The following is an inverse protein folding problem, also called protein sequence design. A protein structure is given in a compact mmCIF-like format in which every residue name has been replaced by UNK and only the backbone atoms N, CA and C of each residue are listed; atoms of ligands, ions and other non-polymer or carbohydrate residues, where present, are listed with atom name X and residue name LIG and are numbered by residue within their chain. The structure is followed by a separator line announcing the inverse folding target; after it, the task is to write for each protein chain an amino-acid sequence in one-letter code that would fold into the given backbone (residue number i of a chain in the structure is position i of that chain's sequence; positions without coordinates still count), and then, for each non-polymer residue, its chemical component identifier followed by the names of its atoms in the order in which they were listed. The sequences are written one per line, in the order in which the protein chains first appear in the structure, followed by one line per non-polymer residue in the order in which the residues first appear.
data_IF_854805033154
#
_entry.id   IF_854805033154
#
_cell.length_a   1.000
_cell.length_b   1.000
_cell.length_c   1.000
_cell.angle_alpha   90.00
_cell.angle_beta   90.00
_cell.angle_gamma   90.00
#
_symmetry.space_group_name_H-M   'P 1'
#
loop_
_entity.id
_entity.type
_entity.pdbx_description
1 polymer ?
#
# COMPACT_ATOMS: atom_id res chain seq x y z
N UNK A 1 23.41 12.92 29.44
CA UNK A 1 22.30 13.30 28.76
C UNK A 1 22.68 14.64 27.32
N UNK A 2 23.50 14.01 26.60
CA UNK A 2 23.96 14.64 26.05
C UNK A 2 24.09 14.61 23.96
N UNK A 3 23.96 13.45 23.83
CA UNK A 3 23.22 12.56 22.21
C UNK A 3 21.98 12.40 21.73
N UNK A 4 20.86 12.82 22.64
CA UNK A 4 19.65 13.20 21.94
C UNK A 4 19.48 14.63 21.56
N UNK A 5 19.69 15.96 22.28
CA UNK A 5 19.61 17.22 22.05
C UNK A 5 20.25 17.86 21.04
N UNK A 6 21.42 16.93 20.55
CA UNK A 6 21.34 17.43 19.73
C UNK A 6 20.95 16.95 17.82
N UNK A 7 20.30 15.64 18.05
CA UNK A 7 19.44 15.34 17.03
C UNK A 7 18.24 16.42 16.61
N UNK A 8 17.53 17.19 17.65
CA UNK A 8 16.25 17.62 17.52
C UNK A 8 16.35 19.09 17.55
N UNK A 9 17.74 19.88 17.80
CA UNK A 9 18.25 21.01 17.38
C UNK A 9 18.91 20.97 15.63
N UNK A 10 18.71 20.23 15.13
CA UNK A 10 18.94 20.26 13.61
C UNK A 10 17.45 20.75 12.58
N UNK A 11 16.45 20.19 13.51
CA UNK A 11 15.00 21.10 12.68
C UNK A 11 14.60 22.39 13.14
N UNK A 12 16.05 23.51 13.39
CA UNK A 12 16.30 24.52 13.51
C UNK A 12 17.15 25.15 12.28
N UNK A 13 17.85 24.72 11.39
CA UNK A 13 18.62 24.97 10.25
C UNK A 13 17.51 24.80 9.00
N UNK A 14 18.10 25.42 7.82
CA UNK A 14 17.12 25.74 6.77
C UNK A 14 17.36 24.58 6.03
N UNK A 15 18.08 23.41 5.93
CA UNK A 15 18.31 22.17 5.56
C UNK A 15 17.64 20.89 6.19
N UNK A 16 17.36 20.01 5.11
CA UNK A 16 17.10 18.26 5.75
C UNK A 16 17.75 17.49 4.87
N UNK A 17 18.89 16.71 5.74
CA UNK A 17 19.63 15.85 5.14
C UNK A 17 18.90 14.15 5.18
N UNK A 18 18.96 13.47 3.94
CA UNK A 18 18.69 11.63 3.91
C UNK A 18 19.96 11.11 3.15
N UNK A 19 20.02 10.19 4.31
CA UNK A 19 21.31 9.31 3.87
C UNK A 19 20.64 7.93 2.64
N UNK A 20 21.12 7.34 1.51
CA UNK A 20 20.89 6.51 0.60
C UNK A 20 21.64 5.58 -0.03
N UNK A 21 22.13 4.98 0.91
CA UNK A 21 23.12 3.89 0.90
C UNK A 21 24.75 4.43 1.37
N UNK A 22 24.85 5.65 0.22
CA UNK A 22 26.12 6.41 0.00
C UNK A 22 25.77 7.69 -0.10
N UNK A 23 24.38 8.46 0.25
CA UNK A 23 24.63 9.76 -0.96
C UNK A 23 23.44 10.59 -0.07
N UNK A 24 24.36 11.49 0.91
CA UNK A 24 24.15 12.59 1.40
C UNK A 24 23.03 13.47 0.32
N UNK A 25 21.72 13.90 0.79
CA UNK A 25 20.63 14.92 -0.19
C UNK A 25 20.61 15.92 0.93
N UNK A 26 21.03 17.00 1.02
CA UNK A 26 20.41 18.62 1.64
C UNK A 26 19.67 19.06 0.46
N UNK A 27 18.30 19.24 1.69
CA UNK A 27 17.11 19.72 0.95
C UNK A 27 17.35 21.45 0.82
N UNK A 28 16.83 22.01 0.72
CA UNK A 28 16.68 23.60 0.92
C UNK A 28 15.12 24.07 1.23
N UNK A 29 14.62 24.86 2.04
CA UNK A 29 12.94 25.13 1.94
C UNK A 29 12.83 26.26 1.41
N UNK A 30 11.14 25.64 0.58
CA UNK A 30 10.88 26.10 -0.34
C UNK A 30 9.83 27.07 0.59
N UNK A 31 8.95 28.13 -0.06
CA UNK A 31 8.24 29.29 0.68
C UNK A 31 6.34 28.27 0.63
N UNK A 32 6.82 27.42 0.63
CA UNK A 32 5.52 26.60 0.38
C UNK A 32 5.44 25.42 1.54
N UNK A 33 6.17 25.48 2.46
CA UNK A 33 6.75 24.32 3.75
C UNK A 33 7.11 23.13 2.73
N UNK A 34 7.56 23.04 1.57
CA UNK A 34 8.33 21.75 0.86
C UNK A 34 9.75 22.09 1.03
N UNK A 35 10.23 21.38 0.76
CA UNK A 35 11.83 20.62 0.35
C UNK A 35 12.03 20.76 -1.14
N UNK A 36 13.30 21.65 -1.55
CA UNK A 36 13.66 21.59 -3.24
C UNK A 36 15.53 21.12 -2.83
N UNK A 37 15.40 19.81 -3.74
CA UNK A 37 16.68 19.62 -3.56
C UNK A 37 17.29 20.15 -4.75
N UNK A 38 18.48 21.11 -5.42
CA UNK A 38 19.34 21.04 -6.33
C UNK A 38 19.00 19.40 -7.13
N UNK A 39 18.59 19.45 -8.26
CA UNK A 39 18.48 18.22 -9.52
C UNK A 39 19.62 17.11 -9.16
N UNK A 40 19.85 16.10 -8.30
CA UNK A 40 20.64 15.65 -8.43
C UNK A 40 19.94 14.44 -8.89
N UNK A 41 20.80 13.53 -9.72
CA UNK A 41 20.48 12.51 -10.81
C UNK A 41 21.38 11.21 -9.46
N UNK A 42 19.83 10.13 -8.75
CA UNK A 42 20.01 8.94 -7.66
C UNK A 42 20.51 7.90 -8.51
N UNK A 43 20.95 7.47 -8.46
CA UNK A 43 21.03 5.94 -8.79
C UNK A 43 20.55 4.87 -7.75
N UNK A 44 19.45 4.15 -7.65
CA UNK A 44 19.20 3.31 -6.72
C UNK A 44 19.43 1.52 -7.43
N UNK A 45 19.91 1.20 -6.41
CA UNK A 45 20.50 -0.13 -6.74
C UNK A 45 19.56 -1.29 -5.90
N UNK A 46 18.83 -2.26 -6.82
CA UNK A 46 17.87 -3.19 -6.15
C UNK A 46 17.28 -3.76 -6.80
N UNK A 47 17.34 -5.24 -6.06
CA UNK A 47 16.58 -6.21 -6.88
C UNK A 47 15.55 -6.25 -6.11
N UNK A 48 14.26 -6.11 -7.00
CA UNK A 48 13.01 -5.90 -6.45
C UNK A 48 12.17 -4.48 -6.73
N UNK A 49 12.72 -3.50 -6.60
CA UNK A 49 12.10 -2.35 -7.08
C UNK A 49 11.56 -1.75 -8.58
N UNK A 50 11.73 -1.71 -10.01
CA UNK A 50 11.87 -1.05 -10.84
C UNK A 50 12.21 -1.53 -11.91
N UNK A 51 11.73 -3.28 -12.15
CA UNK A 51 11.90 -3.67 -13.01
C UNK A 51 12.87 -4.54 -12.72
N UNK A 52 13.34 -6.28 -12.81
CA UNK A 52 14.78 -6.66 -13.63
C UNK A 52 15.20 -5.80 -14.67
N UNK A 53 16.62 -5.80 -14.43
CA UNK A 53 17.68 -5.73 -15.03
C UNK A 53 17.74 -4.12 -15.55
N UNK A 54 17.29 -3.39 -15.20
CA UNK A 54 17.78 -1.92 -15.78
C UNK A 54 17.52 -1.12 -14.82
N UNK A 55 18.71 -0.14 -14.63
CA UNK A 55 19.37 0.82 -14.12
C UNK A 55 18.26 1.77 -13.71
N UNK A 56 17.50 2.57 -13.17
CA UNK A 56 16.74 3.24 -13.24
C UNK A 56 17.24 5.06 -12.95
N UNK A 57 17.45 5.51 -13.16
CA UNK A 57 18.04 6.89 -13.02
C UNK A 57 17.13 8.05 -12.77
N UNK A 58 16.89 8.71 -11.27
CA UNK A 58 15.28 9.50 -11.23
C UNK A 58 16.14 11.06 -10.55
N UNK A 59 15.46 12.32 -10.43
CA UNK A 59 15.95 13.16 -10.68
C UNK A 59 15.14 13.75 -9.46
N UNK A 60 15.57 13.69 -8.15
CA UNK A 60 14.60 14.09 -6.69
C UNK A 60 14.23 15.88 -7.17
N UNK A 61 13.13 15.50 -7.20
CA UNK A 61 12.02 16.99 -7.40
C UNK A 61 12.06 17.63 -5.79
N UNK A 62 11.04 17.33 -5.23
CA UNK A 62 10.88 17.84 -3.99
C UNK A 62 10.96 16.83 -2.93
N UNK A 63 10.81 17.30 -1.47
CA UNK A 63 10.93 16.39 -0.22
C UNK A 63 10.01 17.57 0.51
N UNK A 64 8.88 16.58 0.77
CA UNK A 64 7.62 17.15 1.91
C UNK A 64 7.74 16.32 3.25
N UNK A 65 7.20 16.56 4.67
CA UNK A 65 7.18 15.93 5.48
C UNK A 65 5.88 15.82 5.75
N UNK A 66 5.99 14.30 5.73
CA UNK A 66 4.31 14.35 6.11
C UNK A 66 3.56 14.09 7.68
N UNK A 67 2.95 14.81 7.56
CA UNK A 67 2.27 15.14 8.86
C UNK A 67 1.27 13.50 9.97
N UNK A 68 2.39 12.88 10.21
CA UNK A 68 2.49 11.52 11.05
C UNK A 68 3.66 11.56 12.04
N UNK A 69 3.19 10.36 12.94
CA UNK A 69 3.75 10.19 13.97
C UNK A 69 5.19 10.32 14.11
N UNK A 70 5.65 9.36 13.04
CA UNK A 70 6.46 9.48 12.41
C UNK A 70 7.80 10.34 11.56
N UNK A 71 6.83 11.41 10.87
CA UNK A 71 7.27 12.31 10.23
C UNK A 71 7.98 11.66 9.23
N UNK A 72 7.31 11.17 8.37
CA UNK A 72 8.14 10.24 6.92
C UNK A 72 8.25 11.10 6.17
N UNK A 73 9.13 11.07 5.41
CA UNK A 73 9.51 12.75 4.26
C UNK A 73 8.85 11.74 2.84
N UNK A 74 7.80 12.58 2.37
CA UNK A 74 7.83 12.35 0.62
C UNK A 74 8.58 12.77 0.13
N UNK A 75 9.34 11.80 -0.29
CA UNK A 75 10.68 12.59 -1.84
C UNK A 75 9.51 12.06 -3.11
N UNK A 76 9.69 13.38 -4.33
CA UNK A 76 8.92 12.87 -5.58
C UNK A 76 10.18 12.85 -6.60
N UNK A 77 10.06 12.04 -7.34
CA UNK A 77 11.22 11.55 -8.02
C UNK A 77 10.51 11.88 -9.67
N UNK A 78 11.41 12.51 -10.50
CA UNK A 78 10.82 12.41 -11.94
C UNK A 78 11.71 11.42 -12.63
N UNK A 79 11.16 11.01 -13.92
CA UNK A 79 12.02 9.74 -14.37
C UNK A 79 12.48 10.34 -15.72
N UNK A 80 13.34 10.06 -16.82
CA UNK A 80 13.85 10.60 -17.68
C UNK A 80 12.47 10.64 -18.62
N UNK A 81 11.70 10.43 -18.72
CA UNK A 81 10.10 10.42 -18.86
C UNK A 81 9.52 12.30 -18.87
N UNK A 82 10.02 12.42 -17.51
CA UNK A 82 9.74 13.39 -17.14
C UNK A 82 8.50 13.08 -16.05
N UNK A 83 8.00 11.97 -16.53
CA UNK A 83 6.96 11.64 -14.98
C UNK A 83 7.35 12.07 -13.65
N UNK A 84 6.27 12.22 -12.83
CA UNK A 84 6.56 12.16 -11.58
C UNK A 84 6.05 11.06 -10.93
N UNK A 85 6.61 10.70 -10.02
CA UNK A 85 6.65 9.37 -9.31
C UNK A 85 7.02 9.88 -7.52
N UNK A 86 6.00 9.13 -6.20
CA UNK A 86 6.22 9.55 -5.28
C UNK A 86 6.63 8.08 -4.77
N UNK A 87 7.22 9.04 -3.16
CA UNK A 87 8.20 7.64 -2.76
C UNK A 87 7.44 8.51 -0.60
N UNK A 88 7.62 7.30 0.03
CA UNK A 88 7.76 7.56 1.08
C UNK A 88 9.15 6.79 1.77
N UNK A 89 10.06 7.58 2.15
CA UNK A 89 11.08 7.63 3.23
C UNK A 89 11.11 7.71 4.67
N UNK A 90 10.79 6.55 5.36
CA UNK A 90 10.50 6.17 6.29
C UNK A 90 12.32 6.27 6.97
N UNK A 91 12.20 6.43 8.00
CA UNK A 91 13.64 6.58 8.87
C UNK A 91 12.82 6.11 10.81
N UNK A 92 13.56 5.17 11.18
CA UNK A 92 13.30 4.66 12.66
C UNK A 92 12.47 3.21 12.51
N UNK A 93 12.38 2.87 11.30
CA UNK A 93 11.21 2.14 11.46
C UNK A 93 11.92 0.38 10.90
N UNK A 94 11.54 -0.38 10.79
CA UNK A 94 11.91 -1.84 10.46
C UNK A 94 10.95 -2.16 9.50
N UNK A 95 11.41 -1.75 7.99
CA UNK A 95 10.44 -1.87 6.90
C UNK A 95 10.30 -3.68 6.55
N UNK A 96 11.32 -4.25 7.19
CA UNK A 96 11.32 -6.05 7.05
C UNK A 96 10.16 -6.96 7.05
N UNK A 97 9.20 -6.55 8.34
CA UNK A 97 7.55 -7.05 8.07
C UNK A 97 6.86 -6.39 6.76
N UNK A 98 6.87 -4.92 6.74
CA UNK A 98 6.55 -4.68 5.06
C UNK A 98 6.61 -5.42 4.04
N UNK A 99 7.99 -5.53 4.26
CA UNK A 99 8.58 -6.94 3.17
C UNK A 99 8.38 -8.28 2.99
N UNK A 100 8.25 -8.83 3.71
CA UNK A 100 7.69 -9.85 4.43
C UNK A 100 5.80 -10.22 3.53
N UNK A 101 5.66 -9.36 4.00
CA UNK A 101 4.26 -9.07 3.70
C UNK A 101 3.35 -8.93 2.23
N UNK A 102 4.32 -8.13 1.95
CA UNK A 102 4.19 -7.78 0.51
C UNK A 102 4.34 -8.57 -0.43
N UNK A 103 5.70 -9.66 0.07
CA UNK A 103 6.57 -11.05 -0.89
C UNK A 103 5.51 -12.14 -0.82
N UNK A 104 4.91 -12.38 0.44
CA UNK A 104 3.81 -13.45 0.52
C UNK A 104 2.29 -13.02 0.01
N UNK A 105 1.83 -11.54 0.64
CA UNK A 105 0.93 -11.22 -0.75
C UNK A 105 0.80 -11.62 -2.17
N UNK A 106 2.27 -11.06 -2.55
CA UNK A 106 2.24 -11.64 -4.55
C UNK A 106 2.45 -13.25 -4.56
N UNK A 107 2.73 -13.35 -3.58
CA UNK A 107 2.69 -15.41 -4.20
C UNK A 107 1.49 -16.02 -3.76
N UNK A 108 0.65 -15.40 -2.98
CA UNK A 108 -0.76 -16.03 -2.36
C UNK A 108 -1.79 -15.36 -4.01
N UNK A 109 -1.35 -14.10 -4.32
CA UNK A 109 -1.85 -13.33 -5.95
C UNK A 109 -1.50 -14.14 -6.87
N UNK A 110 -0.40 -14.79 -6.98
CA UNK A 110 -0.15 -15.68 -8.48
C UNK A 110 -0.05 -17.41 -7.43
N UNK A 111 -0.62 -17.56 -6.80
CA UNK A 111 -1.14 -18.66 -6.48
C UNK A 111 -2.53 -19.00 -7.16
N UNK A 112 -3.29 -17.95 -7.28
CA UNK A 112 -4.98 -17.31 -7.57
C UNK A 112 -4.63 -17.30 -8.57
N UNK A 113 -3.75 -16.72 -9.45
CA UNK A 113 -4.11 -16.46 -11.32
C UNK A 113 -4.65 -14.83 -10.75
N UNK A 114 -4.55 -14.07 -9.96
CA UNK A 114 -5.03 -12.79 -9.41
C UNK A 114 -4.22 -11.73 -9.53
N UNK A 115 -4.49 -10.42 -10.90
CA UNK A 115 -3.82 -9.27 -11.11
C UNK A 115 -3.42 -8.20 -9.81
N UNK A 116 -2.36 -8.11 -9.18
CA UNK A 116 -2.07 -7.40 -8.15
C UNK A 116 -1.92 -5.99 -8.55
N UNK A 117 -1.66 -4.76 -7.50
CA UNK A 117 -0.69 -3.61 -8.05
C UNK A 117 0.04 -3.20 -6.15
N UNK A 118 0.76 -4.00 -6.06
CA UNK A 118 1.67 -3.89 -4.55
C UNK A 118 2.36 -2.59 -5.08
N UNK A 119 2.65 -1.98 -3.44
CA UNK A 119 3.55 -1.21 -3.65
C UNK A 119 5.13 -1.48 -3.54
N UNK A 120 5.86 -1.06 -4.33
CA UNK A 120 7.40 -1.51 -3.95
C UNK A 120 8.27 -0.67 -2.85
N UNK A 121 9.07 -1.46 -1.97
CA UNK A 121 10.16 -1.78 -0.76
C UNK A 121 11.38 -1.39 -1.09
N UNK A 122 11.73 -0.51 -0.70
CA UNK A 122 13.15 -0.64 -0.43
C UNK A 122 14.26 -0.74 0.82
N UNK A 123 14.44 -1.42 1.53
CA UNK A 123 15.51 -1.22 2.49
C UNK A 123 16.74 -0.40 2.36
N UNK A 124 17.13 0.73 2.45
CA UNK A 124 18.18 1.53 2.66
C UNK A 124 19.13 1.12 4.02
N UNK A 125 18.88 0.55 5.17
CA UNK A 125 19.54 0.37 6.12
C UNK A 125 18.59 -0.64 6.86
N UNK A 126 19.09 -1.45 8.18
CA UNK A 126 17.93 -2.01 8.67
C UNK A 126 16.99 -1.34 9.65
N UNK A 127 16.95 0.39 9.71
CA UNK A 127 16.01 1.12 10.25
C UNK A 127 15.51 1.77 9.26
N UNK A 128 16.03 2.06 8.03
CA UNK A 128 15.64 3.03 6.96
C UNK A 128 15.39 2.46 5.45
N UNK A 129 13.93 3.28 4.83
CA UNK A 129 13.57 2.79 3.31
C UNK A 129 13.11 3.70 2.29
N UNK A 130 12.44 3.26 1.60
CA UNK A 130 11.86 3.75 0.88
C UNK A 130 10.59 2.71 0.29
N UNK A 131 9.20 3.35 0.40
CA UNK A 131 7.91 2.84 -0.24
C UNK A 131 7.58 3.60 -1.01
N UNK A 132 7.08 3.03 -2.13
CA UNK A 132 6.26 3.36 -3.39
C UNK A 132 4.93 3.95 -2.84
N UNK A 133 5.12 5.22 -2.84
CA UNK A 133 3.16 5.84 -2.88
C UNK A 133 2.47 5.35 -4.57
N UNK A 134 1.75 4.41 -4.00
CA UNK A 134 0.78 3.74 -5.05
C UNK A 134 -0.29 5.22 -5.15
N UNK A 135 -1.07 5.10 -6.23
CA UNK A 135 -2.20 5.69 -6.24
C UNK A 135 -3.15 5.12 -6.20
N UNK A 136 -3.86 5.44 -4.78
CA UNK A 136 -5.20 4.52 -4.56
C UNK A 136 -5.77 5.69 -3.80
N UNK A 137 -6.93 5.34 -3.45
CA UNK A 137 -8.03 5.95 -2.35
C UNK A 137 -8.35 5.22 -1.00
N UNK A 138 -7.68 5.95 -0.06
CA UNK A 138 -8.06 5.10 1.60
C UNK A 138 -9.63 4.77 1.48
N UNK A 139 -9.88 3.95 1.89
CA UNK A 139 -11.47 3.13 2.37
C UNK A 139 -11.67 4.41 3.34
N UNK A 140 -11.29 5.12 4.14
CA UNK A 140 -12.11 6.16 5.06
C UNK A 140 -12.03 7.15 4.17
N UNK A 141 -12.00 6.92 3.18
CA UNK A 141 -12.02 8.86 2.16
C UNK A 141 -13.55 8.44 1.53
N UNK A 142 -14.38 7.41 1.54
CA UNK A 142 -15.84 7.47 1.15
C UNK A 142 -16.51 7.16 2.08
N UNK A 143 -17.27 8.31 2.50
CA UNK A 143 -18.01 8.58 3.14
C UNK A 143 -19.39 7.94 3.08
N UNK A 144 -19.69 7.03 1.91
CA UNK A 144 -21.25 6.43 2.20
C UNK A 144 -21.02 5.02 1.43
N UNK A 145 -21.52 4.12 1.08
CA UNK A 145 -21.84 2.80 0.28
C UNK A 145 -21.87 3.23 -0.80
N UNK A 146 -22.66 3.91 -1.00
CA UNK A 146 -23.33 4.75 -2.50
C UNK A 146 -22.21 5.49 -2.80
N UNK A 147 -21.03 6.30 -2.40
CA UNK A 147 -20.04 6.40 -3.33
C UNK A 147 -19.39 5.71 -3.44
N UNK A 148 -18.81 4.55 -2.59
CA UNK A 148 -18.34 2.83 -2.87
C UNK A 148 -18.69 2.16 -4.13
N UNK A 149 -19.76 2.42 -4.02
CA UNK A 149 -21.35 1.63 -5.21
C UNK A 149 -20.73 2.56 -6.58
N UNK A 150 -21.01 3.73 -6.81
CA UNK A 150 -20.67 4.23 -8.02
C UNK A 150 -19.11 4.23 -8.19
N UNK A 151 -17.84 4.25 -7.65
CA UNK A 151 -16.93 3.90 -7.41
C UNK A 151 -16.59 2.40 -8.47
N UNK A 152 -17.11 1.45 -8.02
CA UNK A 152 -16.58 0.02 -8.22
C UNK A 152 -17.32 -0.18 -9.53
N UNK A 153 -18.90 0.23 -9.63
CA UNK A 153 -20.03 -0.02 -10.48
C UNK A 153 -19.95 0.97 -11.31
N UNK A 154 -19.66 1.44 -11.92
CA UNK A 154 -19.65 2.53 -12.78
C UNK A 154 -20.55 2.08 -13.90
N UNK A 155 -20.71 1.24 -14.72
CA UNK A 155 -21.45 0.57 -15.52
C UNK A 155 -22.42 -0.60 -15.51
N UNK A 156 -23.34 -0.43 -16.31
CA UNK A 156 -24.47 -1.59 -15.97
C UNK A 156 -24.01 -3.28 -17.02
N UNK A 157 -22.64 -3.16 -17.49
CA UNK A 157 -21.45 -3.80 -18.00
C UNK A 157 -20.93 -4.61 -16.61
N UNK A 158 -20.91 -3.85 -15.37
CA UNK A 158 -20.35 -3.83 -14.64
C UNK A 158 -20.76 -4.59 -13.62
N UNK A 159 -22.26 -4.51 -13.46
CA UNK A 159 -23.44 -5.18 -12.60
C UNK A 159 -23.55 -6.54 -13.48
N UNK A 160 -23.10 -6.49 -14.80
CA UNK A 160 -23.97 -8.19 -15.56
C UNK A 160 -22.89 -8.79 -15.89
N UNK A 161 -21.54 -8.70 -15.45
CA UNK A 161 -20.04 -9.51 -15.52
C UNK A 161 -20.02 -9.90 -13.95
N UNK A 162 -21.02 -9.15 -12.74
CA UNK A 162 -21.15 -9.55 -11.66
C UNK A 162 -22.29 -10.83 -11.40
N UNK A 163 -23.34 -11.10 -12.34
CA UNK A 163 -24.71 -11.68 -12.73
C UNK A 163 -24.03 -12.78 -12.60
N UNK A 164 -22.94 -12.95 -13.64
CA UNK A 164 -22.77 -14.09 -14.47
C UNK A 164 -21.38 -14.46 -14.24
N UNK A 165 -21.00 -14.97 -13.20
CA UNK A 165 -19.59 -15.05 -12.05
C UNK A 165 -19.37 -16.26 -12.48
N UNK A 166 -20.55 -17.39 -13.56
CA UNK A 166 -20.75 -19.01 -13.44
C UNK A 166 -19.46 -19.08 -14.76
N UNK A 167 -19.05 -18.16 -15.32
CA UNK A 167 -18.49 -18.36 -16.85
C UNK A 167 -17.30 -17.67 -16.69
N UNK A 168 -16.74 -16.60 -16.09
CA UNK A 168 -15.16 -16.25 -16.24
C UNK A 168 -14.54 -17.07 -15.48
N UNK A 169 -13.27 -17.85 -16.22
CA UNK A 169 -12.37 -18.17 -15.88
C UNK A 169 -11.48 -17.00 -16.29
N UNK A 170 -10.77 -16.27 -15.54
CA UNK A 170 -9.73 -15.00 -15.51
C UNK A 170 -10.32 -13.86 -15.36
N UNK A 171 -9.55 -12.68 -15.68
CA UNK A 171 -10.01 -11.49 -16.04
C UNK A 171 -11.41 -10.52 -16.14
N UNK A 172 -12.12 -10.27 -15.02
CA UNK A 172 -13.18 -8.93 -15.55
C UNK A 172 -12.17 -8.22 -15.70
N UNK A 173 -12.49 -7.25 -16.55
CA UNK A 173 -12.42 -5.63 -16.30
C UNK A 173 -12.92 -4.92 -15.25
N UNK A 174 -13.98 -5.59 -14.72
CA UNK A 174 -14.69 -4.75 -13.71
C UNK A 174 -13.95 -4.29 -12.78
N UNK A 175 -13.99 -3.34 -12.19
CA UNK A 175 -13.83 -2.91 -11.01
C UNK A 175 -14.38 -3.84 -9.86
N UNK A 176 -15.67 -4.22 -9.64
CA UNK A 176 -16.10 -4.75 -8.67
C UNK A 176 -15.37 -6.07 -8.47
N UNK A 177 -15.33 -6.62 -9.62
CA UNK A 177 -14.59 -7.99 -9.54
C UNK A 177 -13.12 -8.26 -8.79
N UNK A 178 -12.71 -6.97 -9.23
CA UNK A 178 -11.12 -6.96 -8.94
C UNK A 178 -10.91 -6.35 -7.23
N UNK A 179 -12.23 -5.88 -6.87
CA UNK A 179 -12.08 -5.59 -5.83
C UNK A 179 -12.81 -6.77 -4.63
N UNK A 180 -13.50 -7.56 -4.87
CA UNK A 180 -14.28 -8.67 -4.24
C UNK A 180 -12.95 -10.12 -3.97
N UNK A 181 -11.95 -9.79 -5.19
CA UNK A 181 -11.61 -11.00 -5.13
C UNK A 181 -9.66 -10.50 -4.65
N UNK A 182 -9.40 -9.15 -4.31
CA UNK A 182 -8.57 -8.25 -3.87
C UNK A 182 -8.51 -8.39 -2.23
N UNK A 183 -10.01 -8.01 -2.15
CA UNK A 183 -10.65 -8.31 -0.79
C UNK A 183 -10.82 -9.71 -0.10
N UNK A 184 -11.01 -10.67 -0.79
CA UNK A 184 -11.13 -11.96 -0.34
C UNK A 184 -9.51 -12.32 0.26
N UNK A 185 -8.41 -12.34 -0.47
CA UNK A 185 -6.88 -12.38 -0.59
C UNK A 185 -6.41 -11.77 0.79
N UNK A 186 -6.33 -10.24 0.67
CA UNK A 186 -6.59 -9.44 1.88
C UNK A 186 -7.44 -10.35 3.09
N UNK A 187 -8.00 -10.82 2.85
CA UNK A 187 -8.66 -11.26 4.36
C UNK A 187 -8.28 -12.46 4.44
N UNK A 188 -8.07 -13.02 4.01
CA UNK A 188 -7.52 -14.54 4.22
C UNK A 188 -5.81 -14.06 4.61
N UNK A 189 -5.64 -13.52 4.17
CA UNK A 189 -3.88 -12.60 4.35
C UNK A 189 -4.42 -12.46 6.03
N UNK A 190 -4.90 -11.60 6.45
CA UNK A 190 -5.79 -10.97 8.00
C UNK A 190 -5.68 -11.94 8.90
N UNK A 191 -6.18 -13.19 7.84
CA UNK A 191 -6.32 -14.45 9.32
C UNK A 191 -5.68 -15.25 9.23
N UNK A 192 -4.55 -15.50 8.35
CA UNK A 192 -3.49 -16.68 8.41
C UNK A 192 -2.53 -15.91 9.59
N UNK A 193 -2.37 -14.77 9.11
CA UNK A 193 -1.19 -13.70 10.18
C UNK A 193 -1.54 -13.12 11.23
N UNK A 194 -2.74 -13.27 11.38
CA UNK A 194 -3.37 -12.78 12.97
C UNK A 194 -3.02 -10.99 12.86
N UNK A 195 -3.18 -10.31 11.30
CA UNK A 195 -2.73 -9.01 11.55
C UNK A 195 -4.37 -8.31 11.94
N UNK A 196 -3.80 -7.67 13.14
CA UNK A 196 -5.59 -6.74 13.73
C UNK A 196 -5.67 -5.78 13.25
N UNK A 197 -4.72 -4.38 12.81
CA UNK A 197 -4.73 -3.65 12.68
C UNK A 197 -5.08 -2.88 10.96
N UNK A 198 -6.58 -3.48 10.78
CA UNK A 198 -6.77 -3.31 9.58
C UNK A 198 -8.22 -2.24 9.64
N UNK A 199 -8.10 -1.20 9.68
CA UNK A 199 -9.20 -0.27 9.58
C UNK A 199 -8.84 0.57 8.38
N UNK A 200 -10.54 1.53 8.19
CA UNK A 200 -10.28 2.08 7.01
C UNK A 200 -9.14 3.19 6.30
N UNK A 201 -8.34 3.24 7.50
CA UNK A 201 -6.77 4.29 6.88
C UNK A 201 -5.66 3.26 6.71
N UNK A 202 -6.14 2.06 6.98
CA UNK A 202 -4.83 0.78 6.43
C UNK A 202 -5.14 0.39 5.09
N UNK A 203 -6.45 0.88 4.59
CA UNK A 203 -6.53 -0.08 3.33
C UNK A 203 -6.58 0.90 2.51
N UNK A 204 -6.05 0.82 0.93
CA UNK A 204 -5.75 1.52 -0.16
C UNK A 204 -6.51 0.94 -1.18
N UNK A 205 -7.03 1.49 -2.40
CA UNK A 205 -8.13 1.48 -3.42
C UNK A 205 -7.76 1.91 -4.20
N UNK A 206 -7.28 1.18 -5.74
CA UNK A 206 -6.58 1.53 -6.65
C UNK A 206 -7.78 1.80 -7.50
N UNK A 207 -7.67 2.75 -8.81
CA UNK A 207 -8.71 3.02 -9.80
C UNK A 207 -9.42 2.27 -10.83
N UNK A 208 -8.61 0.38 -10.58
CA UNK A 208 -9.20 -0.61 -11.06
C UNK A 208 -9.68 -1.17 -9.67
N UNK A 209 -10.17 -0.74 -8.54
CA UNK A 209 -10.77 -1.44 -7.77
C UNK A 209 -9.94 -2.55 -6.88
N UNK A 210 -8.68 -2.69 -7.51
CA UNK A 210 -7.97 -3.82 -6.31
C UNK A 210 -7.66 -3.40 -5.28
N UNK A 211 -7.80 -3.71 -4.05
CA UNK A 211 -7.92 -3.52 -2.56
C UNK A 211 -5.87 -3.99 -2.13
N UNK A 212 -5.17 -3.28 -1.60
CA UNK A 212 -4.22 -3.23 -0.65
C UNK A 212 -3.85 -2.83 0.48
N UNK A 213 -3.61 -3.45 1.25
CA UNK A 213 -2.98 -2.88 2.80
C UNK A 213 -1.62 -1.98 2.92
N UNK A 214 -1.92 -1.06 3.28
CA UNK A 214 -0.59 -0.41 3.92
C UNK A 214 -0.19 -0.68 5.36
N UNK A 215 0.97 -0.35 5.78
CA UNK A 215 1.48 0.10 7.54
C UNK A 215 1.19 -1.13 8.40
N UNK A 216 1.99 -2.11 7.71
CA UNK A 216 2.13 -3.48 8.63
C UNK A 216 2.90 -3.70 10.37
N UNK A 217 2.90 -2.52 10.93
CA UNK A 217 3.89 -1.92 12.02
C UNK A 217 2.98 -2.92 12.99
N UNK A 218 2.05 -2.94 12.87
CA UNK A 218 1.09 -3.89 13.99
C UNK A 218 0.37 -4.99 13.80
N UNK A 219 1.61 -6.05 13.71
CA UNK A 219 1.23 -7.46 13.15
C UNK A 219 2.01 -8.13 14.41
N UNK A 220 1.37 -9.68 14.11
CA UNK A 220 1.66 -10.78 14.70
C UNK A 220 1.99 -10.60 16.07
N UNK A 221 0.72 -9.78 16.96
CA UNK A 221 0.65 -10.07 18.59
C UNK A 221 1.20 -8.47 19.31
N UNK A 222 1.43 -7.82 17.98
CA UNK A 222 1.96 -6.57 19.00
C UNK A 222 1.17 -5.39 18.84
N UNK A 223 -0.09 -5.88 18.54
CA UNK A 223 -1.09 -4.42 18.72
C UNK A 223 -2.11 -4.58 19.96
N UNK A 224 -1.89 -3.26 20.44
CA UNK A 224 -2.25 -2.53 21.87
C UNK A 224 -3.75 -4.24 22.56
N UNK A 225 -4.59 -4.06 21.14
CA UNK A 225 -5.81 -4.52 21.49
C UNK A 225 -6.24 -5.93 21.37
N UNK A 226 -5.81 -6.78 22.76
CA UNK A 226 -6.16 -8.27 22.50
C UNK A 226 -7.35 -8.66 22.54
N UNK A 227 -8.50 -7.26 22.42
CA UNK A 227 -9.37 -7.66 22.74
C UNK A 227 -10.37 -7.74 21.35
N UNK A 228 -10.05 -6.98 20.77
CA UNK A 228 -10.51 -7.41 18.96
C UNK A 228 -10.44 -8.40 18.11
N UNK A 229 -11.63 -8.91 17.93
CA UNK A 229 -12.01 -9.90 16.95
C UNK A 229 -10.97 -10.42 16.03
N UNK A 230 -10.52 -11.82 15.62
CA UNK A 230 -9.50 -12.35 14.92
C UNK A 230 -9.22 -11.56 13.69
N UNK A 231 -10.69 -11.10 13.23
CA UNK A 231 -10.52 -10.13 11.98
C UNK A 231 -12.10 -9.06 11.64
N UNK A 232 -11.03 -8.28 11.10
CA UNK A 232 -12.03 -7.00 11.14
C UNK A 232 -12.41 -6.49 9.75
N UNK A 233 -13.16 -6.65 9.40
CA UNK A 233 -13.92 -5.81 7.78
C UNK A 233 -14.47 -4.74 8.35
N UNK A 234 -13.63 -3.79 7.83
CA UNK A 234 -14.16 -2.27 7.55
C UNK A 234 -15.56 -2.25 7.93
N UNK A 235 -16.39 -1.07 8.64
CA UNK A 235 -18.00 -1.32 8.57
C UNK A 235 -18.43 -0.94 7.45
N UNK A 236 -17.63 -0.12 6.97
CA UNK A 236 -18.26 0.56 5.10
C UNK A 236 -18.32 -0.84 4.30
N UNK A 237 -17.15 -1.71 4.19
CA UNK A 237 -16.64 -2.92 3.19
C UNK A 237 -18.17 -3.72 3.75
N UNK A 238 -17.93 -3.90 4.99
CA UNK A 238 -18.90 -4.96 5.42
C UNK A 238 -20.19 -4.44 4.91
N UNK A 239 -20.71 -3.61 5.14
CA UNK A 239 -22.08 -2.85 4.31
C UNK A 239 -22.40 -3.09 3.19
N UNK A 240 -21.26 -2.73 2.45
CA UNK A 240 -21.22 -2.91 0.93
C UNK A 240 -21.69 -4.06 0.72
N UNK A 241 -20.47 -5.23 1.34
CA UNK A 241 -21.12 -6.96 0.74
C UNK A 241 -22.49 -6.81 1.00
N UNK A 242 -22.77 -6.71 2.14
CA UNK A 242 -23.87 -6.61 2.56
C UNK A 242 -25.41 -6.22 2.09
N UNK A 243 -24.95 -5.16 0.91
CA UNK A 243 -25.96 -4.45 0.29
C UNK A 243 -26.78 -4.92 -0.90
N UNK A 244 -26.11 -6.46 -1.13
CA UNK A 244 -26.89 -7.14 -2.49
C UNK A 244 -25.86 -8.66 -2.13
N UNK A 245 -27.32 -9.28 -2.38
CA UNK A 245 -27.07 -11.19 -1.78
C UNK A 245 -26.08 -11.11 -3.17
N UNK A 246 -25.87 -11.14 -4.42
CA UNK A 246 -24.88 -11.42 -5.72
C UNK A 246 -24.04 -11.06 -4.97
N UNK A 247 -23.54 -9.83 -5.20
CA UNK A 247 -21.90 -9.48 -4.27
C UNK A 247 -21.53 -10.40 -3.59
N UNK A 248 -22.74 -10.71 -1.92
CA UNK A 248 -22.27 -11.03 -0.67
C UNK A 248 -21.78 -12.86 -1.10
N UNK A 249 -22.49 -13.12 -2.35
CA UNK A 249 -22.53 -14.86 -2.45
C UNK A 249 -21.65 -15.44 -3.08
N UNK A 250 -21.40 -14.07 -4.68
CA UNK A 250 -20.15 -14.58 -5.22
C UNK A 250 -18.71 -13.73 -4.33
N UNK A 251 -18.41 -12.87 -3.03
CA UNK A 251 -17.40 -12.79 -2.14
C UNK A 251 -17.32 -14.02 -1.21
N UNK A 252 -18.43 -14.80 -0.78
CA UNK A 252 -18.15 -16.00 -0.03
C UNK A 252 -17.36 -17.22 -0.85
N UNK A 253 -17.99 -17.18 -1.97
CA UNK A 253 -17.80 -18.59 -3.01
C UNK A 253 -16.07 -17.95 -3.16
N UNK A 254 -15.58 -17.28 -3.54
CA UNK A 254 -13.88 -16.78 -3.80
C UNK A 254 -13.48 -16.74 -2.49
N UNK A 255 -13.87 -16.06 -1.39
CA UNK A 255 -13.12 -16.21 -0.05
C UNK A 255 -12.74 -18.13 0.08
N UNK A 256 -14.15 -18.71 0.32
CA UNK A 256 -13.69 -20.05 0.38
C UNK A 256 -13.15 -20.81 -0.79
N UNK A 257 -13.12 -20.40 -2.20
CA UNK A 257 -12.42 -21.49 -2.93
C UNK A 257 -10.25 -20.78 -2.90
N UNK A 258 -10.59 -19.24 -2.49
CA UNK A 258 -9.39 -18.83 -2.25
C UNK A 258 -8.72 -19.26 -1.18
N UNK A 259 -9.30 -19.66 0.04
CA UNK A 259 -8.85 -19.94 1.12
C UNK A 259 -8.42 -21.83 0.83
N UNK A 260 -9.07 -22.37 -0.21
CA UNK A 260 -8.82 -23.95 -0.07
C UNK A 260 -7.65 -24.03 -0.97
N UNK A 261 -7.68 -23.24 -1.82
CA UNK A 261 -6.51 -23.26 -2.65
C UNK A 261 -5.07 -23.11 -1.63
N UNK A 262 -5.23 -21.59 -0.88
CA UNK A 262 -3.72 -21.48 -0.03
C UNK A 262 -3.24 -22.34 0.97
N UNK A 263 -4.59 -23.30 1.47
CA UNK A 263 -4.01 -24.13 2.57
C UNK A 263 -3.63 -25.58 2.43
N UNK A 264 -4.63 -25.87 0.73
CA UNK A 264 -3.57 -27.05 0.44
C UNK A 264 -2.01 -27.04 -0.23
N UNK A 265 -1.52 -25.47 -0.16
CA UNK A 265 -0.32 -25.86 -0.69
C UNK A 265 0.52 -25.51 0.79
N UNK A 266 -0.10 -24.67 1.43
CA UNK A 266 0.99 -24.96 2.65
C UNK A 266 1.28 -25.64 3.55
#
# INVERSE_FOLDING_TARGET
MSSLHKKIKSLQSNQICIQLQDIKLDFTKNRNNGYISRKIKVKINGESLFSNDKLVWFYLDTAKIHHSQNKPLQLTFQDENGKLKNYLYKTNSELSIDIFFNSITEYIYELVDCPYNLYNLLMTSQQSGIIEMKQGRLISSFESIQQLKRFLIFSEEDYTLLINFKQHKGFSNSRIDNFLKSLAISIIICYLFEIRDRTSDNILMDKEGRVFHIDYEYTLGSSPSYLKPKIEIPSLLSRFLKSDSLILNKFYHLLSNYFKIIVLII
#
